data_IF_484460574639
#
_entry.id   IF_484460574639
#
_cell.length_a   1.000
_cell.length_b   1.000
_cell.length_c   1.000
_cell.angle_alpha   90.00
_cell.angle_beta   90.00
_cell.angle_gamma   90.00
#
_symmetry.space_group_name_H-M   'P 1'
#
loop_
_entity.id
_entity.type
_entity.pdbx_description
1 polymer ?
#
# COMPACT_ATOMS: atom_id res chain seq x y z
N UNK A 1 -3.90 -14.92 2.15
CA UNK A 1 -3.42 -14.85 0.60
C UNK A 1 -2.58 -14.37 -0.31
N UNK A 2 -1.55 -14.78 -0.52
CA UNK A 2 -0.36 -14.23 -1.37
C UNK A 2 -0.55 -14.79 -2.70
N UNK A 3 -1.28 -13.81 -3.29
CA UNK A 3 -1.91 -13.94 -4.92
C UNK A 3 -0.70 -13.66 -5.63
N UNK A 4 -0.15 -13.92 -6.48
CA UNK A 4 0.46 -13.56 -8.28
C UNK A 4 1.44 -12.36 -7.41
N UNK A 5 2.70 -12.30 -6.88
CA UNK A 5 3.38 -11.17 -7.26
C UNK A 5 3.67 -11.00 -8.20
N UNK A 6 4.20 -10.17 -9.26
CA UNK A 6 4.76 -10.10 -10.59
C UNK A 6 6.16 -10.77 -10.59
N UNK A 7 6.96 -11.66 -11.37
CA UNK A 7 8.31 -11.94 -10.78
C UNK A 7 9.49 -10.92 -10.56
N UNK A 8 8.85 -9.99 -11.19
CA UNK A 8 9.88 -8.54 -11.64
C UNK A 8 9.80 -7.55 -10.35
N UNK A 9 8.88 -8.13 -9.63
CA UNK A 9 8.17 -6.76 -8.59
C UNK A 9 8.61 -7.00 -6.82
N UNK A 10 9.40 -6.53 -6.02
CA UNK A 10 9.61 -6.62 -5.13
C UNK A 10 8.81 -5.67 -4.20
N UNK A 11 7.94 -6.90 -3.15
CA UNK A 11 6.95 -6.64 -2.18
C UNK A 11 6.94 -5.97 -1.19
N UNK A 12 8.42 -6.04 -0.69
CA UNK A 12 9.00 -4.95 0.33
C UNK A 12 9.40 -3.99 -0.12
N UNK A 13 10.32 -4.02 -1.08
CA UNK A 13 10.15 -2.38 -1.86
C UNK A 13 9.37 -1.32 -2.13
N UNK A 14 8.07 -2.09 -2.44
CA UNK A 14 6.95 -0.97 -2.89
C UNK A 14 6.32 -0.92 -1.22
N UNK A 15 6.08 -1.76 -0.38
CA UNK A 15 5.80 -1.40 0.83
C UNK A 15 7.19 -0.34 1.86
N UNK A 16 8.30 0.02 1.61
CA UNK A 16 9.24 0.22 2.21
C UNK A 16 9.17 1.79 1.30
N UNK A 17 8.75 2.07 0.24
CA UNK A 17 8.35 3.27 -0.71
C UNK A 17 6.98 4.13 -0.16
N UNK A 18 5.89 3.22 0.25
CA UNK A 18 4.92 3.37 0.90
C UNK A 18 5.32 4.47 2.16
N UNK A 19 5.74 3.74 2.89
CA UNK A 19 6.12 3.96 4.47
C UNK A 19 6.90 5.13 4.21
N UNK A 20 8.21 5.38 3.50
CA UNK A 20 8.58 6.46 2.93
C UNK A 20 8.06 7.97 3.00
N UNK A 21 6.76 7.82 2.59
CA UNK A 21 6.03 8.86 2.10
C UNK A 21 5.78 9.68 3.38
N UNK A 22 6.16 11.09 3.73
CA UNK A 22 5.77 11.96 5.01
C UNK A 22 4.22 11.89 4.97
N UNK A 23 4.17 11.64 6.34
CA UNK A 23 2.32 11.41 7.05
C UNK A 23 2.10 9.85 7.01
N UNK A 24 2.54 9.21 6.54
CA UNK A 24 2.59 7.32 7.09
C UNK A 24 2.80 7.27 7.98
N UNK A 25 2.08 6.55 8.56
CA UNK A 25 2.60 5.99 9.72
C UNK A 25 3.06 4.17 9.78
N UNK A 26 1.39 3.71 9.09
CA UNK A 26 1.58 2.58 8.71
C UNK A 26 0.99 1.88 7.22
N UNK A 27 1.95 0.96 6.27
CA UNK A 27 0.64 0.55 5.35
C UNK A 27 0.75 -1.03 5.30
N UNK A 28 -0.43 -1.54 5.27
CA UNK A 28 -1.09 -2.62 5.62
C UNK A 28 -1.80 -3.17 4.80
N UNK A 29 -2.43 -4.47 4.34
CA UNK A 29 -3.15 -5.30 3.33
C UNK A 29 -2.70 -4.86 1.95
N UNK A 30 -1.10 -4.97 1.77
CA UNK A 30 -0.64 -4.96 0.35
C UNK A 30 -1.19 -6.00 -0.58
N UNK A 31 -1.92 -5.98 -1.68
CA UNK A 31 -1.72 -7.45 -2.26
C UNK A 31 -1.55 -6.77 -3.46
N UNK A 32 -1.08 -7.52 -4.28
CA UNK A 32 -0.09 -7.42 -5.60
C UNK A 32 -0.68 -8.20 -6.99
N UNK A 33 -1.57 -7.94 -7.85
CA UNK A 33 -2.12 -8.98 -8.87
C UNK A 33 -1.74 -8.54 -10.26
N UNK A 34 -1.12 -9.29 -11.19
CA UNK A 34 -0.41 -9.40 -12.50
C UNK A 34 -2.01 -10.05 -13.07
N UNK A 35 -2.46 -9.24 -14.11
CA UNK A 35 -3.65 -9.47 -14.35
C UNK A 35 -3.33 -10.04 -16.24
N UNK A 36 -2.89 -9.36 -16.79
CA UNK A 36 -2.19 -9.96 -17.80
C UNK A 36 -0.43 -9.52 -17.38
N UNK A 37 -0.01 -9.58 -18.58
CA UNK A 37 1.99 -9.81 -18.94
C UNK A 37 2.11 -8.06 -18.56
N UNK A 38 0.90 -7.45 -18.85
CA UNK A 38 1.35 -5.51 -19.06
C UNK A 38 0.30 -5.00 -18.09
N UNK A 39 -0.66 -5.63 -17.57
CA UNK A 39 -1.32 -4.74 -16.27
C UNK A 39 -1.24 -5.56 -15.31
N UNK A 40 -0.65 -4.92 -14.23
CA UNK A 40 -0.93 -4.94 -12.81
C UNK A 40 -1.89 -4.23 -11.85
N UNK A 41 -3.08 -4.75 -11.04
CA UNK A 41 -3.35 -4.33 -9.75
C UNK A 41 -2.53 -3.91 -8.59
N UNK A 42 -3.28 -3.05 -7.78
CA UNK A 42 -2.72 -3.01 -6.26
C UNK A 42 -3.91 -2.67 -5.43
N UNK A 43 -4.21 -3.54 -4.64
CA UNK A 43 -4.65 -2.62 -3.11
C UNK A 43 -3.89 -2.27 -1.86
N UNK A 44 -3.65 -1.37 -1.24
CA UNK A 44 -3.17 -1.20 0.26
C UNK A 44 -4.14 -0.47 1.09
N UNK A 45 -3.55 -0.09 2.57
CA UNK A 45 -4.20 0.09 3.08
C UNK A 45 -2.99 1.11 4.01
N UNK A 46 -3.48 2.39 3.87
CA UNK A 46 -2.68 3.74 4.54
C UNK A 46 -2.73 3.76 6.10
N UNK A 47 -2.40 3.68 6.90
CA UNK A 47 -2.54 4.54 7.86
C UNK A 47 -1.53 5.86 8.39
N UNK A 48 -2.42 6.80 8.73
CA UNK A 48 -2.09 8.40 8.70
C UNK A 48 -2.08 9.25 10.04
N UNK A 49 -0.88 10.05 10.37
CA UNK A 49 -1.25 10.93 11.74
C UNK A 49 -2.87 11.26 11.59
N UNK A 50 -3.40 11.57 12.20
CA UNK A 50 -4.64 12.74 12.48
C UNK A 50 -4.86 13.84 12.36
N UNK A 51 -3.62 14.82 12.10
CA UNK A 51 -2.70 15.96 11.38
C UNK A 51 -2.60 16.12 10.03
N UNK A 52 -2.96 14.79 9.34
CA UNK A 52 -1.97 14.71 7.72
C UNK A 52 -3.03 14.74 6.78
N UNK A 53 -2.86 15.46 5.68
CA UNK A 53 -3.43 15.65 4.39
C UNK A 53 -3.45 14.55 4.01
N UNK A 54 -4.86 13.63 3.99
CA UNK A 54 -5.56 12.51 3.89
C UNK A 54 -5.29 12.71 2.08
N UNK A 55 -5.70 13.70 1.02
CA UNK A 55 -5.42 13.84 -0.05
C UNK A 55 -4.18 14.16 -0.15
N UNK A 56 -3.44 14.79 0.08
CA UNK A 56 -2.13 14.54 -0.13
C UNK A 56 -1.39 13.20 -0.65
N UNK A 57 -1.43 12.56 0.61
CA UNK A 57 -0.64 10.79 0.76
C UNK A 57 -1.51 10.27 -0.26
N UNK A 58 -2.78 10.35 -0.30
CA UNK A 58 -3.43 9.18 -1.64
C UNK A 58 -2.56 9.81 -2.86
N UNK A 59 -2.69 10.99 -2.96
CA UNK A 59 -1.86 11.50 -4.55
C UNK A 59 -1.00 11.11 -4.51
N UNK A 60 0.24 10.99 -3.80
CA UNK A 60 1.37 10.80 -3.56
C UNK A 60 1.60 9.00 -4.08
N UNK A 61 0.99 8.59 -3.24
CA UNK A 61 1.02 7.22 -3.02
C UNK A 61 0.22 6.75 -4.27
N UNK A 62 -0.07 7.13 -4.99
CA UNK A 62 -1.50 7.28 -6.40
C UNK A 62 -0.42 6.88 -7.38
N UNK A 63 0.74 8.35 -7.60
CA UNK A 63 1.36 8.84 -8.72
C UNK A 63 2.45 7.64 -8.65
N UNK A 64 2.84 7.48 -7.43
CA UNK A 64 4.04 6.47 -7.31
C UNK A 64 3.83 5.29 -8.08
N UNK A 65 2.59 4.40 -7.41
CA UNK A 65 2.41 3.34 -7.49
C UNK A 65 2.70 3.08 -9.40
N UNK A 66 1.51 4.15 -10.10
CA UNK A 66 1.54 4.54 -11.45
C UNK A 66 2.55 4.48 -12.13
N UNK A 67 3.27 5.39 -11.51
CA UNK A 67 4.80 6.07 -12.71
C UNK A 67 6.12 5.35 -12.33
N UNK A 68 6.07 4.32 -11.06
CA UNK A 68 7.31 4.15 -10.59
C UNK A 68 7.34 2.31 -10.92
N UNK A 69 5.84 1.63 -10.64
CA UNK A 69 5.90 0.36 -10.70
C UNK A 69 4.30 0.03 -11.40
N UNK A 70 4.25 0.92 -12.22
CA UNK A 70 3.43 0.45 -13.85
C UNK A 70 2.16 -0.07 -13.18
N UNK A 71 1.71 0.21 -12.54
CA UNK A 71 0.28 0.16 -11.66
C UNK A 71 -0.76 0.05 -12.63
N UNK A 72 -1.40 -0.43 -13.22
CA UNK A 72 -3.24 0.11 -13.72
C UNK A 72 -3.89 0.30 -13.03
N UNK A 73 -4.44 -0.57 -12.53
CA UNK A 73 -5.35 -0.24 -11.27
C UNK A 73 -4.93 -0.30 -9.90
N UNK A 74 -5.01 1.09 -8.98
CA UNK A 74 -5.00 0.57 -7.86
C UNK A 74 -5.60 1.96 -6.75
N UNK A 75 -6.01 0.61 -5.96
CA UNK A 75 -6.98 1.13 -4.84
C UNK A 75 -6.20 1.11 -3.54
N UNK A 76 -6.79 2.74 -3.02
CA UNK A 76 -5.66 3.16 -2.00
C UNK A 76 -6.49 3.17 -0.88
N UNK A 77 -7.02 2.58 0.25
CA UNK A 77 -7.44 3.17 1.33
C UNK A 77 -6.60 4.52 2.92
N UNK A 78 -6.93 5.68 2.80
CA UNK A 78 -6.27 6.58 3.56
C UNK A 78 -7.28 6.45 4.98
N UNK A 79 -6.42 5.77 6.07
CA UNK A 79 -7.42 6.15 6.94
C UNK A 79 -6.65 6.61 8.08
N UNK A 80 -7.13 7.45 9.31
CA UNK A 80 -6.15 7.67 10.44
C UNK A 80 -5.92 6.92 11.60
N UNK A 81 -4.87 6.64 11.79
CA UNK A 81 -3.83 5.82 13.02
C UNK A 81 -4.68 6.17 14.06
N UNK A 82 -5.59 5.02 14.16
CA UNK A 82 -6.07 4.61 15.71
C UNK A 82 -5.47 3.19 16.39
N UNK A 83 -4.43 3.46 17.00
CA UNK A 83 -3.95 2.40 18.15
C UNK A 83 -4.41 1.48 18.58
N UNK A 84 -5.49 1.86 19.28
CA UNK A 84 -6.55 0.53 19.85
C UNK A 84 -7.12 -0.36 18.79
N UNK A 85 -7.59 0.06 17.27
CA UNK A 85 -7.93 -0.37 16.16
C UNK A 85 -6.95 -1.07 15.48
N UNK A 86 -5.78 -0.74 15.06
CA UNK A 86 -4.54 -1.52 14.19
C UNK A 86 -3.53 -2.62 15.08
N UNK A 87 -3.61 -2.61 16.73
CA UNK A 87 -3.40 -3.57 17.77
C UNK A 87 -4.52 -4.94 17.54
N UNK A 88 -5.43 -4.70 17.03
CA UNK A 88 -6.40 -5.81 17.25
C UNK A 88 -6.68 -5.98 16.12
N UNK A 89 -6.27 -5.38 14.63
CA UNK A 89 -6.46 -5.71 13.29
C UNK A 89 -6.09 -6.76 12.91
N UNK A 90 -6.19 -8.54 13.15
CA UNK A 90 -6.10 -9.11 12.36
C UNK A 90 -5.06 -9.31 10.63
N UNK A 91 -5.84 -8.17 9.76
CA UNK A 91 -5.23 -8.31 8.68
C UNK A 91 -4.01 -7.41 8.75
N UNK A 92 -3.71 -6.58 9.65
CA UNK A 92 -2.69 -5.49 10.16
C UNK A 92 -1.23 -6.42 9.52
N UNK A 93 -1.25 -7.24 10.21
CA UNK A 93 -0.30 -8.36 9.80
C UNK A 93 0.14 -8.46 8.65
N UNK A 94 1.98 -7.89 8.52
CA UNK A 94 2.44 -8.06 6.69
C UNK A 94 2.36 -10.01 7.07
N UNK A 95 2.05 -10.69 5.59
CA UNK A 95 2.58 -12.08 6.11
C UNK A 95 3.96 -12.15 5.80
N UNK A 96 4.57 -12.96 7.51
CA UNK A 96 5.86 -13.24 7.64
C UNK A 96 6.00 -14.51 6.33
N UNK A 97 7.02 -14.32 5.61
CA UNK A 97 7.68 -15.11 4.56
C UNK A 97 7.81 -16.69 4.98
#
# INVERSE_FOLDING_TARGET
IKQTVPKDMDFHQILNDIKSIPGVKSAHSLALWALTVDKNAVTVHISVDGSNDHQAILERTSKMLRTKYKFIFTTIQVETHQSSIMDSCRHCSIPNT
#
